data_IF_434369839164
#
_entry.id   IF_434369839164
#
_cell.length_a   1.000
_cell.length_b   1.000
_cell.length_c   1.000
_cell.angle_alpha   90.00
_cell.angle_beta   90.00
_cell.angle_gamma   90.00
#
_symmetry.space_group_name_H-M   'P 1'
#
loop_
_entity.id
_entity.type
_entity.pdbx_description
1 polymer ?
#
# COMPACT_ATOMS: atom_id res chain seq x y z
N UNK A 1 -13.58 -0.14 56.41
CA UNK A 1 -12.84 -1.31 55.65
C UNK A 1 -13.73 -1.13 53.84
N UNK A 2 -13.39 -1.08 52.69
CA UNK A 2 -13.80 -1.05 51.61
C UNK A 2 -13.50 -2.27 51.13
N UNK A 3 -14.61 -3.27 50.88
CA UNK A 3 -14.14 -4.42 50.79
C UNK A 3 -13.95 -3.94 48.99
N UNK A 4 -12.73 -4.97 48.42
CA UNK A 4 -12.30 -4.73 46.96
C UNK A 4 -13.04 -5.94 46.64
N UNK A 5 -14.21 -5.90 45.41
CA UNK A 5 -14.67 -5.84 44.71
C UNK A 5 -13.59 -6.79 43.62
N UNK A 6 -13.10 -7.86 43.43
CA UNK A 6 -12.54 -8.77 42.80
C UNK A 6 -13.45 -8.85 41.58
N UNK A 7 -12.64 -7.89 40.70
CA UNK A 7 -13.16 -7.92 39.38
C UNK A 7 -12.77 -9.68 38.41
N UNK A 8 -14.20 -10.14 38.48
CA UNK A 8 -13.76 -11.51 37.70
C UNK A 8 -13.19 -11.26 36.55
N UNK A 9 -12.20 -12.48 35.75
CA UNK A 9 -11.53 -12.46 34.92
C UNK A 9 -12.76 -12.69 33.66
N UNK A 10 -11.91 -11.88 32.54
CA UNK A 10 -12.89 -11.80 31.58
C UNK A 10 -13.23 -13.40 31.24
N UNK A 11 -14.12 -14.22 30.84
CA UNK A 11 -14.28 -15.34 30.29
C UNK A 11 -13.75 -15.69 28.87
N UNK A 12 -12.56 -16.60 28.71
CA UNK A 12 -11.89 -16.54 27.55
C UNK A 12 -12.86 -17.01 26.46
N UNK A 13 -12.50 -15.92 25.59
CA UNK A 13 -13.79 -16.17 23.80
C UNK A 13 -13.01 -17.62 23.21
N UNK A 14 -13.31 -18.44 23.58
CA UNK A 14 -13.25 -19.67 22.48
C UNK A 14 -14.16 -19.85 21.00
N UNK A 15 -13.00 -20.84 20.13
CA UNK A 15 -13.42 -20.13 19.03
C UNK A 15 -13.74 -21.91 18.25
N UNK A 16 -14.38 -22.00 17.01
CA UNK A 16 -14.64 -23.29 16.87
C UNK A 16 -13.94 -23.55 15.29
N UNK A 17 -14.03 -24.81 14.54
CA UNK A 17 -13.71 -25.16 13.16
C UNK A 17 -14.56 -24.51 11.88
N UNK A 18 -16.24 -24.33 12.96
CA UNK A 18 -16.80 -23.85 11.62
C UNK A 18 -16.75 -22.64 11.38
N UNK A 19 -15.87 -21.43 12.65
CA UNK A 19 -15.64 -20.22 12.92
C UNK A 19 -14.49 -20.64 11.92
N UNK A 20 -13.05 -21.42 12.08
CA UNK A 20 -12.10 -21.01 10.91
C UNK A 20 -12.30 -21.08 9.43
N UNK A 21 -13.41 -21.50 9.39
CA UNK A 21 -13.44 -22.50 7.83
C UNK A 21 -14.35 -21.11 7.12
N UNK A 22 -15.46 -20.67 7.97
CA UNK A 22 -16.31 -19.46 7.12
C UNK A 22 -15.57 -18.13 6.91
N UNK A 23 -14.49 -17.96 7.70
CA UNK A 23 -13.22 -16.56 7.45
C UNK A 23 -12.30 -17.11 6.64
N UNK A 24 -12.28 -18.25 6.28
CA UNK A 24 -11.95 -18.59 5.05
C UNK A 24 -11.85 -17.99 3.54
N UNK A 25 -10.59 -17.23 3.01
CA UNK A 25 -10.77 -16.80 1.68
C UNK A 25 -11.66 -17.80 1.04
N UNK A 26 -12.50 -17.59 -0.21
CA UNK A 26 -13.13 -18.03 -1.44
C UNK A 26 -12.32 -18.53 -2.13
N UNK A 27 -10.90 -18.07 -2.39
CA UNK A 27 -10.08 -18.96 -3.08
C UNK A 27 -9.41 -20.25 -2.71
N UNK A 28 -9.47 -20.53 -1.64
CA UNK A 28 -9.14 -21.56 -0.50
C UNK A 28 -9.95 -22.75 -1.19
N UNK A 29 -11.19 -22.42 -1.57
CA UNK A 29 -11.86 -23.48 -2.18
C UNK A 29 -11.53 -24.02 -3.58
N UNK A 30 -10.74 -23.38 -4.02
CA UNK A 30 -10.35 -23.76 -5.26
C UNK A 30 -9.10 -24.73 -5.31
N UNK A 31 -8.46 -24.77 -4.07
CA UNK A 31 -7.09 -25.52 -3.65
C UNK A 31 -7.37 -27.11 -4.04
N UNK A 32 -6.94 -27.76 -4.76
CA UNK A 32 -6.37 -29.13 -4.54
C UNK A 32 -6.54 -29.85 -2.95
N UNK A 33 -7.46 -30.71 -2.68
CA UNK A 33 -7.65 -30.95 -1.25
C UNK A 33 -8.74 -30.82 -0.59
N UNK A 34 -9.25 -29.17 -0.96
CA UNK A 34 -10.47 -28.60 -0.11
C UNK A 34 -11.44 -29.59 0.24
N UNK A 35 -12.21 -30.45 -0.77
CA UNK A 35 -13.57 -31.05 -1.23
C UNK A 35 -12.87 -32.60 -0.31
N UNK A 36 -12.19 -33.03 -0.05
CA UNK A 36 -11.66 -33.87 0.91
C UNK A 36 -11.35 -33.45 2.41
N UNK A 37 -10.44 -32.55 2.81
CA UNK A 37 -10.87 -31.61 4.13
C UNK A 37 -12.44 -31.79 4.25
N UNK A 38 -12.75 -30.48 3.98
CA UNK A 38 -14.44 -30.56 3.93
C UNK A 38 -14.98 -31.99 4.01
N UNK A 39 -15.33 -33.07 3.68
CA UNK A 39 -15.46 -34.54 3.82
C UNK A 39 -15.55 -35.08 5.41
N UNK A 40 -13.99 -34.84 5.91
CA UNK A 40 -13.82 -34.93 6.64
C UNK A 40 -14.31 -34.59 8.14
N UNK A 41 -14.23 -33.10 7.78
CA UNK A 41 -14.78 -32.54 8.82
C UNK A 41 -16.62 -32.59 8.99
N UNK A 42 -16.83 -32.87 7.60
CA UNK A 42 -18.61 -32.62 7.71
C UNK A 42 -18.60 -34.51 8.50
N UNK A 43 -17.95 -35.56 8.18
CA UNK A 43 -18.14 -36.85 9.23
C UNK A 43 -17.60 -36.93 10.62
N UNK A 44 -16.96 -35.85 11.18
CA UNK A 44 -16.85 -35.87 12.48
C UNK A 44 -17.50 -34.97 13.14
N UNK A 45 -18.77 -35.67 14.40
CA UNK A 45 -19.36 -35.07 15.11
C UNK A 45 -17.93 -34.16 15.98
N UNK A 46 -17.31 -34.76 16.68
CA UNK A 46 -15.88 -34.34 17.55
C UNK A 46 -14.99 -33.26 16.45
N UNK A 47 -15.02 -32.57 15.70
CA UNK A 47 -14.66 -31.54 15.12
C UNK A 47 -15.60 -30.57 14.85
N UNK A 48 -16.95 -31.14 14.85
CA UNK A 48 -18.47 -30.04 14.56
C UNK A 48 -18.20 -29.24 16.04
N UNK A 49 -18.12 -29.91 17.30
CA UNK A 49 -18.19 -29.74 18.65
C UNK A 49 -16.81 -28.69 18.90
N UNK A 50 -15.50 -29.34 18.57
CA UNK A 50 -14.35 -28.48 18.73
C UNK A 50 -14.74 -27.26 19.01
N UNK A 51 -14.36 -26.96 20.15
CA UNK A 51 -13.68 -25.46 20.71
C UNK A 51 -12.42 -25.30 21.12
N UNK A 52 -11.44 -24.46 20.59
CA UNK A 52 -10.45 -23.90 21.10
C UNK A 52 -10.05 -22.62 21.53
N UNK A 53 -9.03 -22.68 22.15
CA UNK A 53 -8.48 -21.31 22.33
C UNK A 53 -7.76 -20.36 21.27
N UNK A 54 -7.85 -18.88 21.68
CA UNK A 54 -7.33 -17.81 20.50
C UNK A 54 -6.05 -18.42 20.11
N UNK A 55 -5.00 -18.88 20.91
CA UNK A 55 -3.80 -19.09 20.19
C UNK A 55 -3.75 -20.65 19.28
N UNK A 56 -4.32 -21.60 19.68
CA UNK A 56 -4.79 -22.69 18.11
C UNK A 56 -5.44 -22.24 17.78
N UNK A 57 -6.26 -21.46 17.57
CA UNK A 57 -6.89 -21.15 16.10
C UNK A 57 -6.05 -20.08 15.44
N UNK A 58 -5.24 -19.04 15.91
CA UNK A 58 -3.96 -18.12 15.09
C UNK A 58 -3.24 -19.37 14.69
N UNK A 59 -2.80 -20.11 15.36
CA UNK A 59 -2.20 -21.33 14.66
C UNK A 59 -2.47 -21.92 13.40
N UNK A 60 -3.88 -22.50 13.45
CA UNK A 60 -4.30 -23.12 12.33
C UNK A 60 -4.95 -21.99 11.14
N UNK A 61 -5.43 -20.68 11.47
CA UNK A 61 -5.60 -20.00 10.84
C UNK A 61 -4.45 -18.77 9.54
N UNK A 62 -3.06 -19.30 10.21
CA UNK A 62 -2.18 -18.58 9.50
C UNK A 62 -1.38 -19.97 9.02
N UNK A 63 -1.48 -21.14 9.23
CA UNK A 63 -0.69 -22.33 9.01
C UNK A 63 0.53 -22.89 9.44
N UNK A 64 0.55 -22.28 11.02
CA UNK A 64 2.00 -21.87 10.99
C UNK A 64 2.86 -22.97 11.78
N UNK A 65 2.40 -24.14 11.78
CA UNK A 65 2.78 -25.78 12.59
C UNK A 65 2.93 -26.45 11.50
N UNK A 66 4.44 -26.62 11.20
CA UNK A 66 5.18 -27.63 10.96
C UNK A 66 4.70 -29.12 10.94
N UNK A 67 4.78 -29.69 9.15
CA UNK A 67 4.23 -31.35 9.49
C UNK A 67 4.15 -32.04 10.68
N UNK A 68 5.79 -31.89 11.02
CA UNK A 68 6.56 -32.89 11.97
C UNK A 68 6.14 -32.47 13.44
N UNK A 69 5.67 -31.08 13.57
CA UNK A 69 5.11 -30.51 14.75
C UNK A 69 3.67 -30.90 15.16
N UNK A 70 2.77 -31.46 13.59
CA UNK A 70 1.28 -31.89 14.12
C UNK A 70 0.81 -32.87 15.23
N UNK A 71 2.11 -33.71 15.73
CA UNK A 71 1.39 -34.96 17.12
C UNK A 71 1.75 -33.81 18.02
N UNK A 72 2.90 -33.06 18.46
CA UNK A 72 3.09 -32.25 19.31
C UNK A 72 1.46 -31.18 19.55
N UNK A 73 1.19 -30.68 18.46
CA UNK A 73 0.42 -29.88 18.30
C UNK A 73 -1.11 -30.25 18.82
N UNK A 74 -1.38 -31.47 18.19
CA UNK A 74 -2.45 -32.70 19.06
C UNK A 74 -2.58 -32.68 20.66
N UNK A 75 -1.48 -32.97 20.79
CA UNK A 75 -1.29 -32.96 22.43
C UNK A 75 -1.05 -31.82 22.90
N UNK A 76 -0.66 -30.84 22.53
CA UNK A 76 -0.62 -29.62 23.69
C UNK A 76 -2.15 -28.39 23.45
N UNK A 77 -3.17 -29.06 22.43
CA UNK A 77 -4.20 -28.38 21.85
C UNK A 77 -5.67 -29.31 22.55
N UNK A 78 -5.10 -30.39 22.65
CA UNK A 78 -6.23 -31.59 23.27
C UNK A 78 -6.93 -31.99 21.64
N UNK A 79 -6.67 -32.14 20.68
CA UNK A 79 -7.03 -31.82 19.38
C UNK A 79 -7.05 -33.36 18.90
N UNK A 80 -8.28 -34.24 18.38
CA UNK A 80 -8.67 -35.39 17.69
C UNK A 80 -7.21 -35.42 16.91
N UNK A 81 -6.75 -37.01 16.57
CA UNK A 81 -5.89 -36.83 15.38
C UNK A 81 -7.34 -37.42 14.50
N UNK A 82 -7.16 -36.80 13.48
CA UNK A 82 -8.35 -36.66 12.51
C UNK A 82 -7.31 -35.75 11.00
N UNK A 83 -7.27 -36.83 9.99
CA UNK A 83 -7.22 -36.32 8.89
C UNK A 83 -7.81 -34.73 8.18
N UNK A 84 -8.37 -34.27 9.12
CA UNK A 84 -9.12 -32.78 8.31
C UNK A 84 -7.60 -31.92 8.74
N UNK A 85 -7.25 -32.10 9.94
CA UNK A 85 -5.43 -31.08 10.71
C UNK A 85 -4.72 -30.93 9.29
N UNK A 86 -4.06 -31.94 8.69
CA UNK A 86 -2.68 -32.05 7.82
C UNK A 86 -3.15 -31.70 6.60
N UNK A 87 -4.28 -32.31 6.05
CA UNK A 87 -5.25 -31.55 4.80
C UNK A 87 -5.48 -30.02 5.14
N UNK A 88 -6.00 -29.65 6.18
CA UNK A 88 -6.49 -28.14 6.18
C UNK A 88 -5.01 -27.15 6.06
N UNK A 89 -3.77 -28.11 6.91
CA UNK A 89 -2.59 -26.92 6.90
C UNK A 89 -2.28 -27.25 5.45
N UNK A 90 -1.94 -28.42 4.55
CA UNK A 90 -1.28 -28.74 3.54
C UNK A 90 -1.95 -27.75 2.40
N UNK A 91 -3.81 -27.51 2.47
CA UNK A 91 -4.25 -27.00 1.74
C UNK A 91 -4.37 -25.51 2.22
N UNK A 92 -4.16 -24.92 3.28
CA UNK A 92 -4.07 -23.50 3.46
C UNK A 92 -2.32 -22.80 3.20
N UNK A 93 -1.02 -23.94 3.19
CA UNK A 93 -0.36 -23.63 3.38
C UNK A 93 -0.06 -23.33 1.38
N UNK A 94 -0.82 -23.91 0.87
CA UNK A 94 -0.26 -23.97 -0.79
C UNK A 94 -1.12 -22.46 -1.36
N UNK A 95 -2.63 -22.41 -0.41
CA UNK A 95 -2.99 -21.07 -0.64
C UNK A 95 -2.36 -19.96 -0.45
N UNK A 96 -1.34 -20.10 0.84
CA UNK A 96 -0.91 -18.90 1.17
C UNK A 96 0.64 -18.66 0.24
N UNK A 97 1.02 -19.74 -0.21
CA UNK A 97 2.04 -20.10 -1.17
C UNK A 97 1.81 -19.01 -2.55
N UNK A 98 0.98 -19.46 -3.05
CA UNK A 98 0.03 -19.08 -4.26
C UNK A 98 -0.25 -17.60 -4.62
N UNK A 99 -0.87 -17.12 -3.41
CA UNK A 99 -1.04 -15.83 -2.88
C UNK A 99 -0.20 -15.13 -2.90
N UNK A 100 1.31 -15.51 -2.15
CA UNK A 100 2.41 -14.33 -1.96
C UNK A 100 3.36 -14.57 -3.34
N UNK A 101 3.63 -15.84 -4.40
CA UNK A 101 3.93 -15.47 -5.41
C UNK A 101 3.10 -14.71 -6.56
N UNK A 102 1.17 -15.01 -6.28
CA UNK A 102 0.68 -13.69 -7.32
C UNK A 102 0.99 -12.28 -6.57
N UNK A 103 1.13 -12.46 -4.99
CA UNK A 103 1.79 -10.54 -5.14
C UNK A 103 3.28 -10.23 -5.70
N UNK A 104 4.07 -11.00 -5.35
CA UNK A 104 5.43 -10.70 -6.24
C UNK A 104 5.52 -10.50 -7.83
N UNK A 105 5.00 -11.26 -8.69
CA UNK A 105 4.23 -11.51 -9.89
C UNK A 105 4.04 -10.05 -10.12
N UNK A 106 2.69 -9.57 -9.40
CA UNK A 106 1.99 -8.34 -8.97
C UNK A 106 3.65 -7.09 -8.81
N UNK A 107 4.12 -7.07 -7.72
CA UNK A 107 4.52 -6.41 -7.53
C UNK A 107 5.93 -6.31 -8.62
N UNK A 108 6.55 -6.91 -9.13
CA UNK A 108 7.28 -7.16 -10.01
C UNK A 108 7.04 -6.32 -11.32
N UNK A 109 5.22 -6.94 -11.80
CA UNK A 109 4.70 -6.11 -12.97
C UNK A 109 4.46 -4.65 -12.87
N UNK A 110 4.42 -4.12 -11.54
CA UNK A 110 4.01 -2.95 -11.32
C UNK A 110 5.52 -1.85 -11.49
N UNK A 111 6.45 -3.04 -10.58
CA UNK A 111 8.04 -2.07 -10.60
C UNK A 111 8.30 -2.23 -12.29
N UNK A 112 8.27 -3.31 -13.41
CA UNK A 112 8.80 -2.84 -14.68
C UNK A 112 7.95 -1.55 -15.15
N UNK A 113 6.08 -1.26 -15.00
CA UNK A 113 5.15 -0.67 -15.74
C UNK A 113 5.69 0.93 -14.83
N UNK A 114 6.30 0.91 -13.74
CA UNK A 114 6.99 2.34 -13.25
C UNK A 114 8.20 2.58 -13.88
N UNK A 115 9.00 1.98 -14.16
CA UNK A 115 9.90 1.88 -14.79
C UNK A 115 10.04 2.29 -15.85
N UNK A 116 8.81 1.84 -17.02
CA UNK A 116 9.07 2.60 -18.26
C UNK A 116 8.18 3.84 -18.43
N UNK A 117 7.68 4.32 -16.51
CA UNK A 117 7.37 5.77 -17.28
C UNK A 117 8.52 6.76 -17.79
N UNK A 118 8.17 7.97 -18.48
CA UNK A 118 9.12 9.01 -18.97
C UNK A 118 9.54 9.68 -17.69
N UNK A 119 10.80 9.70 -18.40
CA UNK A 119 12.05 10.18 -17.11
C UNK A 119 11.84 10.94 -15.94
N UNK A 120 11.09 12.38 -16.89
CA UNK A 120 10.44 13.86 -15.89
C UNK A 120 9.32 13.00 -14.66
N UNK A 121 8.80 12.47 -15.18
CA UNK A 121 7.93 11.57 -14.57
C UNK A 121 8.65 10.82 -12.94
N UNK A 122 9.61 9.77 -13.57
CA UNK A 122 10.51 9.60 -12.98
C UNK A 122 10.88 10.19 -11.70
N UNK A 123 11.88 11.30 -12.19
CA UNK A 123 12.60 11.75 -11.75
C UNK A 123 11.42 12.55 -10.57
N UNK A 124 10.47 13.32 -10.66
CA UNK A 124 9.34 13.68 -9.84
C UNK A 124 8.77 12.81 -8.68
N UNK A 125 8.80 11.35 -8.82
CA UNK A 125 8.56 10.82 -8.27
C UNK A 125 9.12 10.17 -7.34
N UNK A 126 10.67 10.07 -7.59
CA UNK A 126 11.60 9.93 -6.92
C UNK A 126 11.74 11.11 -5.78
N UNK A 127 12.17 12.69 -6.33
CA UNK A 127 12.40 13.89 -5.74
C UNK A 127 11.05 13.60 -4.61
N UNK A 128 9.99 13.62 -4.63
CA UNK A 128 8.43 13.63 -3.53
C UNK A 128 8.99 12.31 -2.98
N UNK A 129 9.42 10.93 -3.05
CA UNK A 129 10.05 10.16 -2.15
C UNK A 129 11.30 10.70 -1.27
N UNK A 130 11.92 11.45 -1.48
CA UNK A 130 12.88 12.51 -0.93
C UNK A 130 12.32 13.53 -0.19
N UNK A 131 11.42 14.30 -0.45
CA UNK A 131 10.88 15.06 0.37
C UNK A 131 10.16 14.60 1.46
N UNK A 132 9.36 13.78 1.43
CA UNK A 132 8.12 13.08 2.12
C UNK A 132 9.67 12.10 3.43
N UNK A 133 10.51 11.66 3.19
CA UNK A 133 11.64 10.92 4.14
C UNK A 133 11.86 12.23 5.01
N UNK A 134 12.30 13.88 4.33
CA UNK A 134 12.98 14.84 5.43
C UNK A 134 11.56 15.40 6.23
N UNK A 135 10.33 14.81 6.06
CA UNK A 135 9.57 14.63 6.98
C UNK A 135 8.81 13.56 7.45
N UNK A 136 9.09 12.43 7.53
CA UNK A 136 8.85 11.40 7.88
C UNK A 136 10.57 10.79 8.54
N UNK A 137 11.12 11.20 9.20
CA UNK A 137 12.19 10.44 9.60
C UNK A 137 12.31 8.83 10.09
N UNK A 138 10.39 8.54 10.78
CA UNK A 138 10.28 7.56 11.48
C UNK A 138 10.38 6.40 10.36
N UNK A 139 9.62 6.62 9.07
CA UNK A 139 9.37 5.53 8.10
C UNK A 139 7.97 5.17 7.93
N UNK A 140 7.27 5.68 9.03
CA UNK A 140 6.23 5.04 9.25
C UNK A 140 5.00 4.98 8.27
N UNK A 141 4.46 4.25 7.66
CA UNK A 141 3.40 4.28 6.77
C UNK A 141 3.24 5.96 6.07
N UNK A 142 4.50 5.67 4.91
CA UNK A 142 4.14 6.61 4.08
C UNK A 142 2.88 7.29 2.94
N UNK A 143 2.93 8.49 3.02
CA UNK A 143 1.86 8.57 1.92
C UNK A 143 2.05 8.26 0.37
N UNK A 144 3.38 8.44 0.12
CA UNK A 144 4.01 8.18 -1.30
C UNK A 144 3.73 6.61 -1.46
N UNK A 145 3.64 5.56 -0.78
CA UNK A 145 3.23 4.44 -0.84
C UNK A 145 1.32 3.99 -1.10
N UNK A 146 0.92 4.38 -0.69
CA UNK A 146 -0.55 4.59 -0.64
C UNK A 146 -1.38 5.24 -1.75
N UNK A 147 -0.61 6.40 -2.23
CA UNK A 147 -1.03 7.45 -3.17
C UNK A 147 -0.02 7.37 -4.46
N UNK A 148 0.85 7.39 -4.22
CA UNK A 148 1.47 7.86 -5.87
C UNK A 148 2.67 6.37 -6.31
N UNK A 149 2.41 5.37 -4.99
CA UNK A 149 2.71 4.42 -6.10
C UNK A 149 1.60 3.27 -6.13
N UNK A 150 1.80 2.75 -7.50
CA UNK A 150 -0.09 1.84 -7.89
C UNK A 150 0.45 0.40 -7.13
N UNK A 151 -0.97 0.18 -6.30
CA UNK A 151 -0.96 -1.23 -5.99
C UNK A 151 -1.33 -2.28 -6.24
N UNK A 152 -2.18 -2.11 -7.96
CA UNK A 152 -3.00 -2.84 -9.11
C UNK A 152 -1.97 -2.78 -10.00
N UNK A 153 -2.08 -3.66 -11.04
CA UNK A 153 -1.93 -3.82 -12.55
C UNK A 153 -2.67 -3.05 -12.95
N UNK A 154 -4.37 -2.79 -12.81
CA UNK A 154 -4.48 -1.56 -13.20
C UNK A 154 -4.27 -0.22 -13.22
N UNK A 155 -4.25 0.32 -12.09
CA UNK A 155 -3.20 1.74 -12.12
C UNK A 155 -2.05 1.49 -12.24
N UNK A 156 -1.31 0.95 -12.26
CA UNK A 156 0.24 0.83 -13.02
C UNK A 156 -0.43 0.95 -14.23
N UNK A 157 -0.81 0.50 -14.86
CA UNK A 157 -1.34 0.66 -16.33
C UNK A 157 -2.11 2.05 -16.94
N UNK A 158 -2.65 2.33 -15.69
CA UNK A 158 -3.41 3.47 -16.25
C UNK A 158 -2.28 4.85 -16.05
N UNK A 159 -1.51 4.50 -15.48
CA UNK A 159 -0.30 5.55 -15.61
C UNK A 159 0.61 5.80 -16.45
N UNK A 160 0.86 4.61 -17.61
CA UNK A 160 1.31 4.82 -18.69
C UNK A 160 0.58 5.88 -19.31
N UNK A 161 -0.67 5.72 -19.20
CA UNK A 161 -1.51 6.58 -20.57
C UNK A 161 -1.85 8.15 -19.59
N UNK A 162 -1.21 8.50 -18.62
CA UNK A 162 -1.52 9.80 -17.96
C UNK A 162 -1.10 10.62 -19.20
N UNK A 163 -1.81 11.87 -19.50
CA UNK A 163 -1.49 12.67 -20.19
C UNK A 163 -0.53 13.71 -19.05
N UNK A 164 -0.24 15.33 -19.14
CA UNK A 164 0.74 15.76 -18.49
C UNK A 164 -0.44 16.44 -17.34
N UNK A 165 -1.47 16.63 -17.90
CA UNK A 165 -2.65 17.13 -16.79
C UNK A 165 -2.84 15.71 -15.68
N UNK A 166 -2.75 14.94 -15.89
CA UNK A 166 -3.37 13.71 -14.99
C UNK A 166 -1.81 13.92 -13.70
N UNK A 167 -0.72 13.39 -14.55
CA UNK A 167 0.25 13.95 -13.71
C UNK A 167 0.03 14.71 -12.64
N UNK A 168 0.23 16.10 -13.23
CA UNK A 168 0.44 17.51 -12.44
C UNK A 168 -1.05 17.39 -11.68
N UNK A 169 -2.13 17.10 -11.89
CA UNK A 169 -3.51 16.88 -10.74
C UNK A 169 -2.94 15.47 -9.70
N UNK A 170 -2.42 14.42 -10.16
CA UNK A 170 -1.90 13.73 -9.29
C UNK A 170 -0.53 14.13 -7.87
N UNK A 171 0.23 15.20 -8.63
CA UNK A 171 1.06 15.66 -7.63
C UNK A 171 0.85 16.84 -6.93
N UNK A 172 -0.23 17.48 -7.55
CA UNK A 172 -1.15 18.81 -6.63
C UNK A 172 -1.73 17.93 -5.27
N UNK A 173 -2.52 16.49 -5.47
CA UNK A 173 -3.47 16.03 -4.68
C UNK A 173 -2.00 15.25 -3.49
N UNK A 174 -1.26 14.55 -4.33
CA UNK A 174 -0.32 14.26 -3.40
C UNK A 174 0.69 15.08 -2.01
N UNK A 175 1.10 16.78 -3.02
CA UNK A 175 1.43 17.75 -1.68
C UNK A 175 0.31 18.14 -0.72
N UNK A 176 -1.10 18.20 -1.50
CA UNK A 176 -2.21 17.83 -0.43
C UNK A 176 -2.20 17.24 0.52
N UNK A 177 -2.19 16.11 0.57
CA UNK A 177 -1.99 15.18 1.38
C UNK A 177 -0.40 15.12 2.55
N UNK A 178 0.06 15.36 1.76
CA UNK A 178 1.92 15.45 2.54
C UNK A 178 1.37 16.65 3.53
N UNK A 179 1.57 17.99 3.07
CA UNK A 179 0.62 18.83 3.96
C UNK A 179 0.08 18.24 4.76
N UNK A 180 -1.35 17.84 5.05
CA UNK A 180 -2.05 17.76 5.85
C UNK A 180 -2.17 16.38 6.79
N UNK A 181 -0.70 15.44 6.26
CA UNK A 181 -0.13 14.48 7.23
C UNK A 181 1.06 14.71 8.12
N UNK A 182 1.60 15.88 7.76
CA UNK A 182 3.05 16.09 8.01
C UNK A 182 2.74 17.98 8.58
N UNK A 183 2.28 18.36 9.55
CA UNK A 183 1.73 19.38 10.17
C UNK A 183 3.74 20.64 10.37
N UNK A 184 4.18 19.77 9.97
CA UNK A 184 5.94 21.04 10.06
C UNK A 184 5.93 21.46 8.65
N UNK A 185 5.40 20.44 7.71
CA UNK A 185 5.29 21.05 6.16
C UNK A 185 4.55 22.50 5.45
N UNK A 186 5.30 23.53 5.67
CA UNK A 186 4.86 24.39 5.39
C UNK A 186 4.25 25.02 4.31
N UNK A 187 3.25 25.61 4.14
CA UNK A 187 2.59 26.24 3.04
C UNK A 187 3.48 26.29 1.47
N UNK A 188 4.84 27.24 2.01
CA UNK A 188 5.05 28.24 1.41
C UNK A 188 6.14 26.84 0.35
N UNK A 189 6.45 25.65 1.18
CA UNK A 189 7.10 24.34 0.66
C UNK A 189 6.41 23.56 -0.13
N UNK A 190 5.31 23.43 -0.20
CA UNK A 190 4.60 22.40 -1.15
C UNK A 190 4.15 23.91 -2.39
N UNK A 191 3.80 25.04 -1.95
CA UNK A 191 3.74 25.89 -3.62
C UNK A 191 5.22 26.28 -4.32
N UNK A 192 6.39 25.88 -3.74
CA UNK A 192 7.43 25.78 -4.14
C UNK A 192 7.75 24.66 -4.99
N UNK A 193 7.37 23.33 -4.08
CA UNK A 193 7.57 22.24 -5.04
C UNK A 193 6.51 21.91 -6.29
N UNK A 194 5.45 22.64 -6.29
CA UNK A 194 4.39 22.40 -7.59
C UNK A 194 4.96 23.23 -8.34
N UNK A 195 5.29 24.56 -8.11
CA UNK A 195 5.70 25.49 -9.00
C UNK A 195 6.77 24.74 -10.00
N UNK A 196 7.94 24.04 -9.53
CA UNK A 196 8.92 23.53 -9.99
C UNK A 196 8.28 22.39 -10.43
N UNK A 197 7.42 21.67 -10.60
CA UNK A 197 6.71 20.47 -10.81
C UNK A 197 6.59 21.17 -12.12
N UNK A 198 5.42 22.53 -12.64
CA UNK A 198 4.47 23.16 -13.12
C UNK A 198 5.83 23.83 -14.33
N UNK A 199 6.96 24.22 -14.09
CA UNK A 199 7.94 24.41 -14.76
C UNK A 199 8.83 23.27 -15.18
N UNK A 200 8.82 22.09 -14.64
CA UNK A 200 9.59 20.75 -15.28
C UNK A 200 11.17 21.19 -14.90
N UNK A 201 10.91 22.01 -13.24
CA UNK A 201 12.76 22.13 -12.60
C UNK A 201 12.30 21.40 -11.56
N UNK A 202 13.28 20.59 -11.87
CA UNK A 202 13.84 19.59 -10.41
C UNK A 202 14.69 20.29 -9.44
N UNK A 203 14.25 20.25 -8.43
CA UNK A 203 15.20 21.21 -7.15
C UNK A 203 16.48 20.12 -7.11
N UNK A 204 17.46 20.84 -6.18
CA UNK A 204 18.56 19.98 -6.42
C UNK A 204 19.03 19.83 -4.71
N UNK A 205 17.71 19.89 -3.97
CA UNK A 205 17.87 19.73 -2.15
C UNK A 205 16.45 20.11 -1.70
N UNK A 206 16.71 19.17 -0.53
CA UNK A 206 15.42 18.72 -0.02
C UNK A 206 15.10 18.66 1.40
N UNK A 207 14.36 20.03 1.73
CA UNK A 207 13.43 20.61 1.16
C UNK A 207 13.45 21.80 -0.20
N UNK A 208 13.08 21.99 -0.67
CA UNK A 208 13.59 22.59 -1.91
C UNK A 208 13.90 23.99 -1.16
N UNK A 209 14.74 25.03 -2.07
CA UNK A 209 15.35 26.36 -1.56
C UNK A 209 14.67 26.73 -2.74
N UNK A 210 14.70 27.93 -2.45
CA UNK A 210 14.46 29.45 -4.50
C UNK A 210 15.30 28.88 -4.74
N UNK A 211 14.91 28.22 -5.90
CA UNK A 211 16.18 28.25 -7.39
C UNK A 211 16.38 29.42 -7.55
N UNK A 212 17.65 29.41 -8.55
CA UNK A 212 17.75 30.38 -9.32
C UNK A 212 17.04 31.00 -10.03
N UNK A 213 17.31 32.95 -10.30
CA UNK A 213 16.07 33.24 -11.28
C UNK A 213 16.65 32.63 -12.67
N UNK A 214 17.54 33.03 -13.39
CA UNK A 214 18.18 32.39 -14.55
C UNK A 214 17.65 31.03 -15.00
N UNK A 215 18.08 29.50 -13.92
CA UNK A 215 17.17 28.97 -14.28
C UNK A 215 15.53 28.93 -14.57
N UNK A 216 14.69 29.51 -13.32
CA UNK A 216 13.24 29.95 -13.41
C UNK A 216 12.75 30.20 -14.66
N UNK A 217 13.52 31.50 -15.14
CA UNK A 217 13.57 32.35 -16.31
C UNK A 217 13.92 31.60 -17.64
N UNK A 218 14.61 30.69 -17.66
CA UNK A 218 14.84 29.62 -18.73
C UNK A 218 13.63 28.24 -18.83
N UNK A 219 13.72 28.11 -17.46
CA UNK A 219 12.25 26.69 -17.96
C UNK A 219 10.73 27.80 -18.57
N UNK A 220 10.50 29.05 -17.52
CA UNK A 220 9.70 29.58 -18.08
C UNK A 220 9.47 29.75 -19.77
N UNK A 221 10.37 30.81 -20.32
CA UNK A 221 10.55 30.76 -21.64
C UNK A 221 10.52 29.36 -21.99
N UNK A 222 11.46 28.35 -22.12
CA UNK A 222 10.67 26.88 -22.66
C UNK A 222 9.33 26.62 -22.94
N UNK A 223 8.56 26.64 -21.79
CA UNK A 223 6.96 26.31 -21.65
C UNK A 223 6.35 27.27 -21.83
N UNK A 224 6.67 28.32 -21.54
CA UNK A 224 5.61 29.30 -22.41
C UNK A 224 5.54 29.51 -23.86
N UNK A 225 6.29 29.30 -24.67
CA UNK A 225 6.75 29.14 -26.00
C UNK A 225 5.79 27.40 -26.54
N UNK A 226 6.47 26.71 -25.20
CA UNK A 226 5.26 24.79 -25.67
C UNK A 226 3.97 24.99 -26.01
N UNK A 227 3.74 25.86 -24.62
CA UNK A 227 2.08 26.06 -24.78
C UNK A 227 1.21 27.36 -24.61
N UNK A 228 1.89 28.20 -25.60
CA UNK A 228 1.75 29.36 -26.11
C UNK A 228 0.13 29.27 -26.59
N UNK A 229 -0.79 30.37 -26.01
CA UNK A 229 -2.51 30.37 -26.78
C UNK A 229 -2.18 30.05 -28.54
N UNK A 230 -1.42 31.42 -28.83
CA UNK A 230 -1.70 31.43 -30.43
C UNK A 230 -0.72 30.60 -30.90
N UNK A 231 -0.38 29.67 -30.22
CA UNK A 231 0.23 28.46 -31.06
C UNK A 231 -0.93 27.09 -30.71
N UNK A 232 -1.85 27.19 -30.42
CA UNK A 232 -2.94 25.91 -29.91
C UNK A 232 -2.55 25.56 -28.26
N UNK A 233 -1.82 26.11 -27.98
CA UNK A 233 -1.25 25.61 -26.48
C UNK A 233 -2.84 26.12 -25.70
N UNK A 234 -3.04 24.96 -24.73
CA UNK A 234 -4.20 25.37 -23.27
C UNK A 234 -3.81 26.39 -23.09
N UNK A 235 -4.69 27.65 -22.60
CA UNK A 235 -4.87 29.06 -22.04
C UNK A 235 -4.75 28.27 -20.42
N UNK A 236 -5.38 27.59 -20.02
CA UNK A 236 -5.13 27.19 -18.64
C UNK A 236 -4.04 26.58 -18.14
N UNK A 237 -3.19 25.58 -18.89
CA UNK A 237 -1.45 25.17 -18.95
C UNK A 237 -0.48 26.61 -18.74
N UNK A 238 -0.98 27.54 -19.87
CA UNK A 238 0.03 28.78 -19.74
C UNK A 238 -0.24 29.90 -18.51
N UNK A 239 -1.33 30.14 -17.87
CA UNK A 239 -1.77 30.60 -16.55
C UNK A 239 -1.05 30.10 -15.43
N UNK A 240 -1.06 28.76 -15.77
CA UNK A 240 -0.17 28.14 -14.12
C UNK A 240 1.04 28.08 -14.17
N UNK A 241 1.86 28.09 -15.65
CA UNK A 241 3.30 28.42 -15.95
C UNK A 241 3.57 29.75 -15.71
N UNK A 242 2.85 30.67 -15.66
CA UNK A 242 2.96 32.35 -15.33
C UNK A 242 3.11 32.10 -13.77
N UNK A 243 1.91 31.70 -13.17
CA UNK A 243 1.73 31.99 -12.11
C UNK A 243 2.86 30.73 -11.00
N UNK A 244 3.74 29.28 -11.76
CA UNK A 244 4.56 28.78 -11.41
C UNK A 244 5.77 30.02 -11.34
N UNK A 245 6.12 30.43 -12.25
CA UNK A 245 7.00 31.65 -11.94
C UNK A 245 7.21 32.69 -11.30
N UNK A 246 5.85 33.25 -10.92
CA UNK A 246 5.45 34.43 -10.13
C UNK A 246 6.02 33.62 -8.89
N UNK A 247 5.46 32.53 -8.34
CA UNK A 247 5.97 31.75 -7.11
C UNK A 247 7.32 31.72 -6.67
N UNK A 248 7.79 31.61 -7.67
CA UNK A 248 9.26 31.13 -7.50
C UNK A 248 10.43 32.17 -7.28
N UNK A 249 9.93 33.73 -8.36
CA UNK A 249 10.94 34.57 -8.31
C UNK A 249 10.25 35.83 -7.44
N UNK A 250 8.58 35.82 -7.38
CA UNK A 250 8.13 37.08 -6.50
C UNK A 250 8.62 36.73 -5.05
N UNK A 251 8.16 37.77 -4.21
CA UNK A 251 9.09 38.04 -3.33
C UNK A 251 8.98 37.28 -2.14
#
# INVERSE_FOLDING_TARGET
>A
MRTRRRRRAPVARTYTIGQLLAKQPQGLKRIPGFDAMMAHYHASQQLQRLRMNRRCYGLLANARIAPENLRAFYRTYRLPDNAFFPLFLAVKRRYLTDRERANEARHDYVLARMRALARPTLTWIKYLGHLERAYNAAGLSPVWQKHLFPTSKKRADAYTKHSEADWLSLYRDHLARLQSRYPTMKEIIVSRVYACIVLGLVPDRVPPLRPPATAVNRCYRRQSLLHHPDRGGDPAVFIAIKEARDTLIGP
#
